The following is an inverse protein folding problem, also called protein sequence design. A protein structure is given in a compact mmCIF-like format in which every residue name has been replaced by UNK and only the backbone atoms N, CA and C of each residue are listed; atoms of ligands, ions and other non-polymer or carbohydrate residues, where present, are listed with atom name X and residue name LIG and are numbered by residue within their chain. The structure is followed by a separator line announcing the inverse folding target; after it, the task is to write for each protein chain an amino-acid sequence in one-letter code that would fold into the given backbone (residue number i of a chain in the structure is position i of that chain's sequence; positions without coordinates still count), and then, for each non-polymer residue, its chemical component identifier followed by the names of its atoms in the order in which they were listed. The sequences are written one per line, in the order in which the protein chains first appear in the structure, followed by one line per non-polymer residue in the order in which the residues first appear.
data_IF_777345759252
#
_entry.id   IF_777345759252
#
_cell.length_a   1.000
_cell.length_b   1.000
_cell.length_c   1.000
_cell.angle_alpha   90.00
_cell.angle_beta   90.00
_cell.angle_gamma   90.00
#
_symmetry.space_group_name_H-M   'P 1'
#
loop_
_entity.id
_entity.type
_entity.pdbx_description
1 polymer ?
#
# COMPACT_ATOMS: atom_id res chain seq x y z
N UNK A 1 1.02 11.50 -0.23
CA UNK A 1 0.83 10.61 -1.43
C UNK A 1 -0.15 11.79 -2.16
N UNK A 2 0.30 11.20 -3.33
CA UNK A 2 -0.57 11.85 -4.82
C UNK A 2 -1.42 11.42 -4.78
N UNK A 3 -2.86 12.20 -4.65
CA UNK A 3 -4.05 11.85 -5.20
C UNK A 3 -4.31 11.83 -6.43
N UNK A 4 -4.69 10.94 -6.83
CA UNK A 4 -5.01 10.45 -8.58
C UNK A 4 -5.61 9.17 -8.67
N UNK A 5 -6.52 9.05 -9.90
CA UNK A 5 -7.50 8.08 -9.98
C UNK A 5 -6.47 6.65 -9.65
N UNK A 6 -5.15 6.36 -9.76
CA UNK A 6 -4.49 4.92 -9.87
C UNK A 6 -4.58 4.74 -8.29
N UNK A 7 -4.11 5.94 -7.20
CA UNK A 7 -3.78 5.71 -5.76
C UNK A 7 -5.74 5.79 -5.35
N UNK A 8 -6.52 6.08 -5.96
CA UNK A 8 -7.96 6.01 -4.98
C UNK A 8 -7.72 4.34 -5.76
N UNK A 9 -8.13 4.07 -6.74
CA UNK A 9 -7.52 2.42 -7.44
C UNK A 9 -7.02 1.38 -6.16
N UNK A 10 -5.68 1.84 -5.97
CA UNK A 10 -4.69 1.33 -4.95
C UNK A 10 -5.91 0.82 -3.60
N UNK A 11 -5.93 2.31 -3.13
CA UNK A 11 -7.12 2.31 -1.78
C UNK A 11 -8.24 1.76 -1.90
N UNK A 12 -9.16 2.14 -2.78
CA UNK A 12 -10.38 1.06 -2.86
C UNK A 12 -9.57 -0.56 -2.54
N UNK A 13 -8.38 -1.07 -3.16
CA UNK A 13 -8.31 -2.93 -3.53
C UNK A 13 -7.85 -2.91 -2.26
N UNK A 14 -7.77 -2.30 -0.96
CA UNK A 14 -6.74 -2.54 0.27
C UNK A 14 -8.26 -3.57 0.72
N UNK A 15 -7.78 -4.78 0.71
CA UNK A 15 -8.75 -6.00 1.71
C UNK A 15 -8.27 -5.55 3.33
N UNK A 16 -7.11 -5.80 3.78
CA UNK A 16 -6.60 -5.82 5.11
C UNK A 16 -5.48 -5.14 5.34
N UNK A 17 -5.13 -4.26 6.45
CA UNK A 17 -4.34 -3.72 6.79
C UNK A 17 -3.45 -4.62 8.26
N UNK A 18 -2.18 -4.95 8.22
CA UNK A 18 -1.34 -5.16 8.98
C UNK A 18 -0.75 -4.65 9.92
N UNK A 19 -0.74 -3.95 10.74
CA UNK A 19 0.50 -3.62 11.69
C UNK A 19 1.59 -4.26 12.09
N UNK A 20 2.70 -3.98 11.55
CA UNK A 20 3.86 -5.09 12.45
C UNK A 20 4.52 -4.00 12.68
N UNK A 21 5.84 -4.39 13.74
CA UNK A 21 5.98 -3.55 14.78
C UNK A 21 7.22 -2.51 14.61
N UNK A 22 7.49 -2.55 12.73
CA UNK A 22 8.09 -1.60 12.81
C UNK A 22 7.70 -0.88 10.89
N UNK A 23 6.61 -1.51 10.51
CA UNK A 23 6.31 -1.16 9.40
C UNK A 23 4.73 -1.54 9.37
N UNK A 24 4.08 -0.81 8.01
CA UNK A 24 2.83 -1.42 7.84
C UNK A 24 2.85 -2.03 6.70
N UNK A 25 2.03 -3.00 6.41
CA UNK A 25 1.94 -3.72 5.59
C UNK A 25 0.22 -3.96 5.14
N UNK A 26 -0.20 -4.06 4.09
CA UNK A 26 -1.52 -4.26 3.33
C UNK A 26 -1.75 -5.92 2.85
N UNK A 27 -2.79 -5.66 2.54
CA UNK A 27 -3.29 -7.19 1.60
C UNK A 27 -3.67 -6.18 -0.05
N UNK A 28 -3.61 -6.32 -0.93
CA UNK A 28 -4.30 -5.74 -2.37
C UNK A 28 -4.84 -6.57 -2.30
N UNK A 29 -6.18 -6.20 -3.15
CA UNK A 29 -7.04 -7.66 -3.69
C UNK A 29 -6.50 -7.73 -5.34
N UNK A 30 -6.01 -8.51 -5.80
CA UNK A 30 -5.12 -8.70 -6.86
C UNK A 30 -6.36 -9.04 -7.95
N UNK A 31 -7.69 -9.14 -8.02
CA UNK A 31 -8.67 -9.49 -8.97
C UNK A 31 -9.04 -7.33 -9.15
N UNK A 32 -9.20 -6.48 -8.46
CA UNK A 32 -8.94 -5.02 -8.52
C UNK A 32 -8.11 -4.36 -9.16
N UNK A 33 -6.39 -4.59 -8.60
CA UNK A 33 -5.59 -4.10 -8.98
C UNK A 33 -4.86 -5.20 -10.14
N UNK A 34 -4.22 -5.08 -11.10
CA UNK A 34 -2.40 -5.34 -11.45
C UNK A 34 -1.46 -5.71 -10.75
N UNK A 35 -0.68 -6.37 -10.78
CA UNK A 35 0.75 -5.80 -10.52
C UNK A 35 1.37 -5.14 -11.04
N UNK A 36 1.21 -4.96 -12.60
CA UNK A 36 1.50 -3.62 -13.02
C UNK A 36 1.07 -2.09 -12.54
N UNK A 37 0.15 -2.41 -12.11
CA UNK A 37 -0.83 -1.08 -12.17
C UNK A 37 -0.42 -1.17 -10.66
N UNK A 38 -0.14 -1.32 -9.55
CA UNK A 38 0.92 -1.38 -8.40
C UNK A 38 2.44 -0.82 -8.49
N UNK A 39 3.20 -1.54 -9.37
CA UNK A 39 4.32 -0.79 -9.78
C UNK A 39 4.71 0.34 -10.69
N UNK A 40 3.16 0.83 -11.07
CA UNK A 40 3.57 2.21 -11.73
C UNK A 40 3.04 2.99 -10.42
N UNK A 41 1.86 2.67 -10.02
CA UNK A 41 1.32 3.54 -8.77
C UNK A 41 2.77 3.74 -7.52
N UNK A 42 3.56 2.52 -7.16
CA UNK A 42 5.20 2.43 -6.50
C UNK A 42 5.88 3.62 -7.39
N UNK A 43 5.68 3.83 -8.65
CA UNK A 43 7.34 4.93 -9.29
C UNK A 43 6.64 5.71 -9.15
N UNK A 44 4.93 6.15 -9.13
CA UNK A 44 4.20 8.11 -8.91
C UNK A 44 4.88 8.50 -7.69
N UNK A 45 4.60 7.32 -6.21
CA UNK A 45 4.65 7.49 -5.10
C UNK A 45 6.13 7.95 -5.06
N UNK A 46 7.37 6.73 -5.75
CA UNK A 46 8.82 7.70 -5.37
C UNK A 46 9.18 8.80 -5.59
N UNK A 47 8.17 9.24 -6.42
CA UNK A 47 8.72 10.93 -6.69
C UNK A 47 8.11 11.85 -5.77
N UNK A 48 7.12 12.25 -5.04
CA UNK A 48 6.96 12.43 -3.30
C UNK A 48 6.92 12.10 -2.33
N UNK A 49 7.14 10.88 -2.07
CA UNK A 49 6.87 10.14 -1.26
C UNK A 49 8.74 9.52 -0.79
N UNK A 50 9.79 10.12 -0.93
CA UNK A 50 10.72 9.71 -0.92
C UNK A 50 11.40 9.40 0.77
N UNK A 51 10.62 8.97 1.31
CA UNK A 51 11.69 9.01 2.72
C UNK A 51 10.17 7.02 2.99
N UNK A 52 9.80 7.01 1.94
CA UNK A 52 9.28 5.68 2.10
C UNK A 52 9.73 4.71 0.69
N UNK A 53 10.34 3.46 1.72
CA UNK A 53 10.26 1.98 1.14
C UNK A 53 9.37 1.16 0.57
N UNK A 54 8.98 1.40 -0.28
CA UNK A 54 7.65 0.58 -1.09
C UNK A 54 8.53 -0.86 -1.47
N UNK A 55 7.12 -1.77 -1.02
CA UNK A 55 7.78 -3.11 -1.58
C UNK A 55 6.07 -4.02 -1.97
N UNK A 56 6.26 -4.86 -3.23
CA UNK A 56 5.21 -5.51 -3.38
C UNK A 56 5.64 -7.13 -3.52
N UNK A 57 5.20 -7.61 -3.04
CA UNK A 57 5.28 -9.04 -3.30
C UNK A 57 4.03 -9.83 -3.63
N UNK A 58 3.97 -11.05 -4.30
CA UNK A 58 3.02 -11.56 -5.29
C UNK A 58 2.91 -12.99 -4.67
N UNK A 59 2.41 -13.94 -4.29
CA UNK A 59 2.27 -15.09 -3.68
C UNK A 59 1.74 -16.16 -4.86
N UNK A 60 2.56 -17.40 -4.78
CA UNK A 60 1.66 -18.54 -5.29
C UNK A 60 0.10 -19.08 -5.13
N UNK A 61 0.25 -18.58 -3.76
CA UNK A 61 -1.30 -18.84 -3.30
C UNK A 61 -2.39 -18.23 -2.94
N UNK A 62 -2.80 -17.77 -4.32
CA UNK A 62 -4.43 -17.20 -4.65
C UNK A 62 -3.36 -15.58 -5.69
N UNK A 63 -4.43 -14.83 -5.89
CA UNK A 63 -4.33 -13.70 -6.90
C UNK A 63 -3.88 -12.60 -6.16
N UNK A 64 -4.08 -12.27 -4.54
CA UNK A 64 -3.65 -10.78 -3.64
C UNK A 64 -2.31 -10.79 -3.79
N UNK A 65 -2.06 -9.24 -3.47
CA UNK A 65 -0.97 -8.93 -3.09
C UNK A 65 -0.42 -8.58 -1.80
N UNK A 66 0.81 -8.77 -1.27
CA UNK A 66 1.02 -8.20 -0.26
C UNK A 66 1.81 -6.50 -0.44
N UNK A 67 1.70 -6.17 0.17
CA UNK A 67 2.48 -4.14 -0.05
C UNK A 67 2.62 -3.77 0.65
N UNK A 68 4.19 -3.45 1.16
CA UNK A 68 4.80 -3.23 2.79
C UNK A 68 5.44 -1.63 2.28
N UNK A 69 5.06 -0.57 2.90
CA UNK A 69 5.46 0.85 3.05
C UNK A 69 6.04 0.80 4.65
N UNK A 70 7.17 0.97 4.08
CA UNK A 70 8.67 1.29 5.74
C UNK A 70 8.98 2.96 5.43
N UNK A 71 8.81 2.79 6.13
CA UNK A 71 9.35 4.64 6.64
C UNK A 71 10.12 4.98 7.96
N UNK A 72 10.44 6.25 8.42
CA UNK A 72 11.20 6.37 9.57
C UNK A 72 9.77 6.91 10.25
N UNK A 73 9.83 6.85 11.56
CA UNK A 73 9.29 7.32 12.95
C UNK A 73 8.21 8.40 12.47
N UNK A 74 7.01 7.89 13.18
CA UNK A 74 5.77 8.70 12.61
C UNK A 74 4.74 8.18 11.32
N UNK A 75 5.64 7.28 10.24
CA UNK A 75 5.26 6.58 9.03
C UNK A 75 3.82 6.02 8.97
N UNK A 76 3.67 5.45 10.40
CA UNK A 76 2.32 4.53 10.34
C UNK A 76 1.17 5.64 10.42
N UNK A 77 1.00 7.17 11.48
CA UNK A 77 0.30 7.75 11.30
C UNK A 77 0.10 8.34 10.08
N UNK A 78 1.35 8.81 10.01
CA UNK A 78 0.91 9.10 8.26
C UNK A 78 -0.16 8.15 7.15
N UNK A 79 0.47 7.30 7.17
CA UNK A 79 -0.24 5.95 6.19
C UNK A 79 -1.65 5.88 6.82
N UNK A 80 -1.95 6.06 8.00
CA UNK A 80 -3.25 5.38 8.47
C UNK A 80 -4.02 6.80 7.70
N UNK A 81 -3.92 8.47 7.89
CA UNK A 81 -4.52 8.88 7.87
C UNK A 81 -4.41 9.40 6.17
N UNK A 82 -4.00 8.51 4.99
CA UNK A 82 -3.85 8.96 3.56
C UNK A 82 -4.12 7.58 3.66
N UNK A 83 -4.09 6.12 3.90
CA UNK A 83 -5.36 5.18 3.39
C UNK A 83 -7.02 5.06 3.69
N UNK A 84 -6.78 6.16 5.44
CA UNK A 84 -8.46 6.31 5.34
C UNK A 84 -8.81 4.96 6.48
N UNK A 85 -7.99 4.20 6.90
CA UNK A 85 -8.16 2.56 7.72
C UNK A 85 -8.26 3.12 8.98
N UNK A 86 -9.97 2.62 8.76
CA UNK A 86 -10.79 2.17 10.59
C UNK A 86 -11.46 0.68 9.93
N UNK A 87 -10.09 -0.22 9.91
CA UNK A 87 -10.72 -1.44 9.73
C UNK A 87 -9.70 -2.19 10.44
N UNK A 88 -9.93 -2.41 11.69
CA UNK A 88 -9.15 -3.29 12.11
C UNK A 88 -10.06 -4.79 12.68
N UNK A 89 -10.13 -5.64 11.87
CA UNK A 89 -10.64 -6.97 12.32
C UNK A 89 -9.70 -8.31 12.35
#
# INVERSE_FOLDING_TARGET
MRNGPLTKKIKDAVRRQRELATDSAWELDGTAVSLAGVAEWMSMERRCCLFLTLQVEASGYGPDFASNLIGPEGVKAFLASQFGVDKVE
#
